data_IF_469141347947
#
_entry.id   IF_469141347947
#
_cell.length_a   1.000
_cell.length_b   1.000
_cell.length_c   1.000
_cell.angle_alpha   90.00
_cell.angle_beta   90.00
_cell.angle_gamma   90.00
#
_symmetry.space_group_name_H-M   'P 1'
#
loop_
_entity.id
_entity.type
_entity.pdbx_description
1 polymer ?
#
# COMPACT_ATOMS: atom_id res chain seq x y z
N UNK A 1 47.85 1.27 13.66
CA UNK A 1 46.28 1.55 13.54
C UNK A 1 46.33 0.38 11.81
N UNK A 2 45.98 -0.38 12.21
CA UNK A 2 45.81 -1.47 10.68
C UNK A 2 44.82 -0.92 9.70
N UNK A 3 45.22 -0.31 8.83
CA UNK A 3 44.01 0.01 7.52
C UNK A 3 43.08 -1.48 7.06
N UNK A 4 41.99 -1.79 7.28
CA UNK A 4 41.13 -2.40 6.41
C UNK A 4 41.36 -2.50 5.14
N UNK A 5 42.15 -3.15 4.60
CA UNK A 5 42.50 -3.86 3.22
C UNK A 5 41.62 -4.91 2.68
N UNK A 6 40.17 -4.19 2.29
CA UNK A 6 39.23 -5.05 1.77
C UNK A 6 39.78 -5.35 0.53
N UNK A 7 39.81 -6.32 -0.40
CA UNK A 7 40.25 -6.59 -1.79
C UNK A 7 38.42 -6.49 -1.97
N UNK A 8 38.46 -6.40 -3.33
CA UNK A 8 36.95 -6.35 -4.72
C UNK A 8 36.13 -7.17 -4.34
N UNK A 9 36.54 -8.19 -3.89
CA UNK A 9 35.69 -9.77 -4.17
C UNK A 9 35.17 -9.67 -2.89
N UNK A 10 35.99 -9.17 -1.63
CA UNK A 10 35.23 -8.91 -0.19
C UNK A 10 34.42 -8.35 0.08
N UNK A 11 34.57 -7.12 -0.60
CA UNK A 11 33.66 -5.91 -0.22
C UNK A 11 32.16 -6.10 -1.36
N UNK A 12 32.36 -7.32 -2.49
CA UNK A 12 31.43 -7.84 -3.64
C UNK A 12 30.24 -8.87 -2.46
N UNK A 13 31.39 -9.98 -2.24
CA UNK A 13 30.66 -10.60 -1.07
C UNK A 13 29.65 -10.21 0.40
N UNK A 14 30.39 -8.88 1.13
CA UNK A 14 29.64 -8.26 1.97
C UNK A 14 28.50 -7.29 1.82
N UNK A 15 28.66 -7.15 0.55
CA UNK A 15 27.40 -6.18 -0.16
C UNK A 15 26.52 -7.14 -0.46
N UNK A 16 26.49 -8.49 -1.08
CA UNK A 16 25.58 -9.93 -1.58
C UNK A 16 24.93 -10.16 -0.21
N UNK A 17 25.43 -10.24 0.66
CA UNK A 17 25.07 -11.00 2.14
C UNK A 17 23.89 -9.56 2.74
N UNK A 18 24.10 -8.29 2.75
CA UNK A 18 23.16 -7.53 2.78
C UNK A 18 22.14 -7.28 1.83
N UNK A 19 22.12 -7.36 0.36
CA UNK A 19 21.27 -7.32 -0.87
C UNK A 19 20.40 -8.85 -0.38
N UNK A 20 20.59 -10.04 0.26
CA UNK A 20 20.17 -11.23 0.39
C UNK A 20 18.60 -10.90 1.44
N UNK A 21 18.82 -10.01 2.43
CA UNK A 21 17.44 -9.51 3.48
C UNK A 21 16.56 -8.88 2.50
N UNK A 22 16.87 -7.95 1.37
CA UNK A 22 15.74 -7.34 0.54
C UNK A 22 15.23 -8.46 -0.52
N UNK A 23 15.28 -9.36 -0.12
CA UNK A 23 14.59 -10.86 -1.47
C UNK A 23 13.52 -11.36 -1.28
N UNK A 24 13.59 -11.15 0.30
CA UNK A 24 12.64 -12.30 0.87
C UNK A 24 11.10 -11.32 0.48
N UNK A 25 10.41 -12.64 -0.52
CA UNK A 25 8.48 -11.59 -0.53
C UNK A 25 8.18 -11.79 0.91
N UNK A 26 7.53 -10.75 1.14
CA UNK A 26 6.82 -10.39 2.48
C UNK A 26 7.94 -10.25 3.76
N UNK A 27 9.01 -9.82 3.74
CA UNK A 27 9.41 -9.19 4.43
C UNK A 27 9.37 -7.89 4.66
N UNK A 28 8.68 -7.33 5.54
CA UNK A 28 8.47 -5.74 5.81
C UNK A 28 9.62 -5.41 7.31
N UNK A 29 10.96 -5.03 6.87
CA UNK A 29 11.92 -4.65 7.41
C UNK A 29 11.81 -3.89 8.54
N UNK A 30 10.53 -3.29 9.06
CA UNK A 30 10.16 -1.97 10.10
C UNK A 30 11.09 -2.75 11.43
N UNK A 31 12.09 -2.06 11.44
CA UNK A 31 12.84 -2.03 13.07
C UNK A 31 12.63 -0.83 13.31
N UNK A 32 11.73 -0.83 14.50
CA UNK A 32 11.89 0.43 15.63
C UNK A 32 13.17 1.18 15.67
N UNK A 33 13.55 2.43 15.58
CA UNK A 33 14.74 2.62 16.12
C UNK A 33 15.03 2.28 17.86
N UNK A 34 15.84 1.84 18.05
CA UNK A 34 16.34 1.42 19.18
C UNK A 34 17.09 2.65 20.01
N UNK A 35 17.02 3.06 21.24
CA UNK A 35 17.71 4.18 21.80
C UNK A 35 19.21 3.07 22.83
N UNK A 36 19.87 4.05 23.33
CA UNK A 36 20.99 3.55 23.98
C UNK A 36 20.73 2.69 25.12
N UNK A 37 19.68 2.27 25.57
CA UNK A 37 19.32 1.46 26.39
C UNK A 37 18.67 0.11 25.75
N UNK A 38 18.52 -0.08 24.35
CA UNK A 38 17.89 -0.80 23.77
C UNK A 38 16.64 -0.70 23.66
N UNK A 39 15.58 0.06 24.16
CA UNK A 39 14.67 0.57 24.27
C UNK A 39 13.75 1.19 22.88
N UNK A 40 12.49 0.71 21.73
CA UNK A 40 12.13 1.07 21.17
C UNK A 40 11.60 3.09 21.41
N UNK A 41 12.33 3.39 20.60
CA UNK A 41 12.16 4.97 20.37
C UNK A 41 11.07 4.94 19.88
N UNK A 42 9.99 5.99 20.59
CA UNK A 42 8.20 6.34 19.79
C UNK A 42 8.84 7.13 18.55
N UNK A 43 8.03 6.31 17.34
CA UNK A 43 8.08 6.97 15.96
C UNK A 43 7.51 9.15 16.15
N UNK A 44 8.65 9.50 15.45
CA UNK A 44 8.37 11.29 15.43
C UNK A 44 6.38 11.55 14.35
N UNK A 45 6.44 10.07 13.91
CA UNK A 45 5.04 9.99 12.73
C UNK A 45 4.37 8.98 13.29
N UNK A 46 3.07 10.41 13.19
CA UNK A 46 1.66 10.05 13.47
C UNK A 46 0.55 9.41 12.31
N UNK A 47 -0.03 8.50 12.06
CA UNK A 47 -0.92 8.13 11.03
C UNK A 47 -2.38 7.75 11.48
N UNK A 48 -3.15 8.19 11.19
CA UNK A 48 -4.49 8.25 11.06
C UNK A 48 -5.17 7.36 9.87
N UNK A 49 -5.52 6.13 10.70
CA UNK A 49 -5.82 5.13 9.72
C UNK A 49 -7.45 5.08 9.78
N UNK A 50 -8.34 5.46 8.67
CA UNK A 50 -9.29 5.13 8.25
C UNK A 50 -9.64 4.13 7.98
N UNK A 51 -10.82 3.37 7.99
CA UNK A 51 -11.36 2.18 7.80
C UNK A 51 -12.83 2.30 7.60
N UNK A 52 -13.56 2.08 6.40
CA UNK A 52 -15.12 2.13 6.14
C UNK A 52 -15.46 1.08 5.99
N UNK A 53 -15.45 0.21 6.89
CA UNK A 53 -16.25 -1.47 7.09
C UNK A 53 -17.77 -0.86 6.64
N UNK A 54 -17.81 -1.50 5.30
CA UNK A 54 -19.13 -1.44 4.04
C UNK A 54 -19.28 -0.36 3.79
N UNK A 55 -18.35 0.46 3.51
CA UNK A 55 -18.03 1.50 2.74
C UNK A 55 -19.07 1.46 1.41
N UNK A 56 -18.51 3.15 0.95
CA UNK A 56 -19.08 3.01 -0.76
C UNK A 56 -18.34 1.99 -1.86
N UNK A 57 -18.50 1.35 -2.66
CA UNK A 57 -17.76 1.03 -3.92
C UNK A 57 -16.97 1.48 -4.47
N UNK A 58 -15.49 1.31 -4.25
CA UNK A 58 -14.58 1.73 -5.03
C UNK A 58 -14.85 2.13 -6.61
N UNK A 59 -15.29 1.30 -7.35
CA UNK A 59 -15.91 1.79 -8.69
C UNK A 59 -17.28 3.29 -8.66
N UNK A 60 -17.67 3.24 -7.42
CA UNK A 60 -18.42 4.11 -7.54
C UNK A 60 -17.98 5.59 -6.70
N UNK A 61 -16.64 5.39 -6.74
CA UNK A 61 -16.20 6.48 -5.80
C UNK A 61 -14.71 7.35 -6.59
N UNK A 62 -13.93 6.12 -6.31
CA UNK A 62 -12.34 6.90 -7.06
C UNK A 62 -11.97 6.06 -8.30
N UNK A 63 -12.02 5.06 -8.45
CA UNK A 63 -12.05 3.81 -9.72
C UNK A 63 -13.35 3.54 -10.64
N UNK A 64 -13.79 4.88 -11.16
CA UNK A 64 -14.69 4.66 -11.90
C UNK A 64 -14.62 4.32 -13.02
N UNK A 65 -15.48 3.09 -13.88
CA UNK A 65 -15.36 2.50 -14.87
C UNK A 65 -16.01 3.49 -16.02
N UNK A 66 -16.11 4.64 -16.67
CA UNK A 66 -17.20 5.58 -17.31
C UNK A 66 -17.59 4.33 -18.56
N UNK A 67 -16.45 3.94 -19.13
CA UNK A 67 -16.88 2.99 -20.57
C UNK A 67 -17.24 2.12 -20.15
N UNK A 68 -17.59 1.46 -18.95
CA UNK A 68 -18.22 0.38 -18.97
C UNK A 68 -19.34 0.41 -18.65
N UNK A 69 -20.52 -0.76 -18.91
CA UNK A 69 -21.69 -0.84 -19.18
C UNK A 69 -22.57 -0.31 -18.20
N UNK A 70 -23.41 0.27 -18.20
CA UNK A 70 -24.13 0.96 -16.73
C UNK A 70 -24.68 -0.10 -15.89
N UNK A 71 -24.82 -1.08 -15.51
CA UNK A 71 -25.10 -2.65 -14.89
C UNK A 71 -23.79 -2.36 -14.26
N UNK A 72 -22.59 -2.60 -14.29
CA UNK A 72 -21.07 -2.31 -13.91
C UNK A 72 -20.49 -1.01 -13.33
N UNK A 73 -20.56 -0.03 -14.47
CA UNK A 73 -19.86 0.93 -13.51
C UNK A 73 -20.70 2.18 -12.78
N UNK A 74 -22.02 1.90 -12.64
CA UNK A 74 -22.76 2.55 -11.04
C UNK A 74 -23.79 3.94 -12.52
N UNK A 75 -24.31 4.44 -11.68
CA UNK A 75 -24.60 5.93 -12.26
C UNK A 75 -24.51 6.88 -12.34
N UNK A 76 -23.22 6.90 -11.55
CA UNK A 76 -22.46 8.39 -11.51
C UNK A 76 -21.54 8.74 -12.72
N UNK A 77 -21.47 9.66 -12.88
CA UNK A 77 -20.52 10.48 -13.81
C UNK A 77 -19.03 10.81 -13.29
N UNK A 78 -17.49 10.95 -13.95
CA UNK A 78 -16.65 11.85 -13.05
C UNK A 78 -16.66 12.97 -13.60
N UNK A 79 -15.91 13.45 -12.81
CA UNK A 79 -15.70 14.82 -12.77
C UNK A 79 -14.18 15.34 -12.44
N UNK A 80 -13.19 16.26 -12.95
CA UNK A 80 -12.08 16.50 -13.45
C UNK A 80 -11.85 16.85 -11.85
N UNK A 81 -10.38 17.02 -11.90
CA UNK A 81 -9.84 17.62 -10.56
C UNK A 81 -8.78 18.44 -10.89
N UNK A 82 -8.71 19.34 -9.88
CA UNK A 82 -7.24 20.11 -9.51
C UNK A 82 -6.14 19.62 -10.40
N UNK A 83 -6.02 18.02 -9.99
CA UNK A 83 -4.35 17.67 -10.98
C UNK A 83 -5.17 17.14 -12.71
N UNK A 84 -4.20 17.71 -13.29
CA UNK A 84 -4.60 17.32 -14.57
C UNK A 84 -4.55 15.47 -15.14
N UNK A 85 -6.04 15.22 -15.24
CA UNK A 85 -5.64 13.44 -16.46
C UNK A 85 -6.80 12.63 -14.70
N UNK A 86 -6.64 13.55 -13.39
CA UNK A 86 -7.37 12.50 -12.71
C UNK A 86 -9.31 13.21 -12.19
N UNK A 87 -9.43 12.07 -12.36
CA UNK A 87 -11.61 11.78 -12.79
C UNK A 87 -11.48 11.60 -11.24
N UNK A 88 -12.59 11.78 -10.71
CA UNK A 88 -13.23 11.54 -9.26
C UNK A 88 -14.84 11.44 -9.33
N UNK A 89 -15.52 10.66 -8.57
CA UNK A 89 -17.07 10.53 -9.05
C UNK A 89 -18.04 12.40 -8.46
N UNK A 90 -18.53 12.58 -9.36
CA UNK A 90 -19.54 13.95 -8.97
C UNK A 90 -19.73 14.70 -7.77
N UNK A 91 -20.01 13.13 -6.85
CA UNK A 91 -20.08 13.82 -5.62
C UNK A 91 -19.06 14.40 -4.47
N UNK A 92 -17.82 13.94 -5.33
CA UNK A 92 -16.65 14.60 -4.34
C UNK A 92 -16.03 15.66 -4.72
N UNK A 93 -16.96 16.79 -4.95
CA UNK A 93 -16.64 18.19 -5.11
C UNK A 93 -15.82 18.62 -4.16
N UNK A 94 -15.50 18.75 -2.96
CA UNK A 94 -14.12 18.94 -2.36
C UNK A 94 -12.98 18.68 -2.20
N UNK A 95 -13.41 16.98 -2.46
CA UNK A 95 -11.47 15.87 -2.76
C UNK A 95 -11.50 16.52 -4.15
N UNK A 96 -11.94 16.91 -5.25
CA UNK A 96 -11.54 16.94 -6.59
C UNK A 96 -10.81 18.60 -6.85
N UNK A 97 -11.17 19.68 -5.81
CA UNK A 97 -10.18 20.62 -5.28
C UNK A 97 -9.10 20.30 -4.53
N UNK A 98 -9.10 19.28 -3.94
CA UNK A 98 -7.85 18.73 -2.71
C UNK A 98 -6.86 17.65 -3.60
N UNK A 99 -6.64 17.75 -4.76
CA UNK A 99 -6.44 16.30 -5.84
C UNK A 99 -4.96 16.18 -5.20
N UNK A 100 -4.01 17.72 -5.33
CA UNK A 100 -2.98 17.89 -5.20
C UNK A 100 -2.17 17.66 -3.90
N UNK A 101 -3.34 17.08 -2.76
CA UNK A 101 -3.08 17.68 -1.44
C UNK A 101 -2.88 15.65 -0.65
N UNK A 102 -3.31 15.21 -1.61
CA UNK A 102 -3.37 13.56 -1.58
C UNK A 102 -3.11 12.65 -2.91
N UNK A 103 -2.32 11.56 -2.60
CA UNK A 103 -2.25 10.25 -3.69
C UNK A 103 -3.15 9.27 -3.22
N UNK A 104 -3.79 9.38 -4.87
CA UNK A 104 -4.55 7.74 -5.26
C UNK A 104 -4.22 7.00 -5.71
N UNK A 105 -3.87 5.81 -4.69
CA UNK A 105 -3.73 4.28 -5.18
C UNK A 105 -4.48 3.56 -5.78
N UNK A 106 -4.67 3.16 -7.26
CA UNK A 106 -5.82 2.35 -7.78
C UNK A 106 -4.93 1.26 -8.05
N UNK A 107 -3.67 0.78 -7.75
CA UNK A 107 -3.30 -0.01 -7.90
C UNK A 107 -3.58 -1.76 -6.77
N UNK A 108 -4.17 -1.45 -6.25
CA UNK A 108 -4.53 -2.63 -5.35
C UNK A 108 -5.34 -3.67 -6.16
N UNK A 109 -4.86 -5.01 -5.63
CA UNK A 109 -4.99 -5.84 -6.04
C UNK A 109 -4.62 -7.07 -4.99
N UNK A 110 -5.84 -8.16 -5.02
CA UNK A 110 -5.50 -9.24 -4.49
C UNK A 110 -5.60 -11.04 -4.80
N UNK A 111 -4.90 -11.91 -4.10
CA UNK A 111 -4.88 -12.98 -5.19
C UNK A 111 -5.88 -13.59 -4.70
N UNK A 112 -6.83 -14.48 -6.03
CA UNK A 112 -7.97 -15.02 -5.84
C UNK A 112 -9.12 -14.24 -5.86
N UNK A 113 -9.53 -15.17 -5.55
CA UNK A 113 -11.73 -14.57 -5.06
C UNK A 113 -11.92 -14.70 -3.67
N UNK A 114 -11.56 -13.71 -3.48
CA UNK A 114 -12.64 -13.82 -1.19
C UNK A 114 -13.44 -13.36 -1.40
N UNK A 115 -14.64 -14.22 -1.09
CA UNK A 115 -15.78 -14.45 -0.95
C UNK A 115 -17.01 -14.12 0.11
N UNK A 116 -15.61 -13.22 0.56
CA UNK A 116 -16.25 -12.60 2.22
C UNK A 116 -15.54 -11.45 2.96
N UNK A 117 -16.29 -10.49 3.47
CA UNK A 117 -15.59 -9.50 3.92
C UNK A 117 -14.61 -10.03 4.54
N UNK A 118 -14.85 -10.73 5.85
CA UNK A 118 -13.53 -10.62 6.68
C UNK A 118 -12.80 -11.28 6.18
N UNK A 119 -12.28 -12.12 5.72
CA UNK A 119 -11.16 -12.47 4.68
C UNK A 119 -10.47 -11.63 4.20
N UNK A 120 -11.32 -10.60 3.31
CA UNK A 120 -10.81 -9.38 2.33
C UNK A 120 -10.53 -8.16 3.12
N UNK A 121 -10.69 -8.17 4.55
CA UNK A 121 -10.29 -7.01 5.37
C UNK A 121 -8.87 -7.60 6.01
N UNK A 122 -8.86 -9.25 6.71
CA UNK A 122 -7.36 -9.88 6.60
C UNK A 122 -6.48 -9.89 5.95
N UNK A 123 -6.94 -9.78 4.65
CA UNK A 123 -5.88 -9.83 3.06
C UNK A 123 -5.78 -8.28 3.30
N UNK A 124 -6.23 -6.74 3.31
CA UNK A 124 -6.08 -6.10 3.09
C UNK A 124 -4.97 -5.40 4.43
N UNK A 125 -5.26 -5.72 5.87
CA UNK A 125 -4.15 -5.41 6.72
C UNK A 125 -3.37 -5.97 7.05
N UNK A 126 -2.73 -7.40 6.42
CA UNK A 126 -2.13 -8.33 7.39
C UNK A 126 -1.26 -8.35 6.19
N UNK A 127 -1.73 -8.61 4.82
CA UNK A 127 -0.95 -8.62 3.45
C UNK A 127 -1.01 -10.43 3.34
N UNK A 128 -1.71 -11.32 4.62
CA UNK A 128 -2.03 -12.77 3.83
C UNK A 128 -3.46 -13.19 3.29
N UNK A 129 -3.32 -14.22 2.22
CA UNK A 129 -4.59 -14.58 2.51
C UNK A 129 -4.94 -15.68 2.41
N UNK A 130 -5.80 -16.47 3.26
CA UNK A 130 -5.88 -17.94 4.35
C UNK A 130 -5.08 -18.79 2.98
N UNK A 131 -5.50 -19.04 1.69
CA UNK A 131 -4.81 -19.80 0.78
C UNK A 131 -3.05 -19.49 1.24
N UNK A 132 -2.30 -18.40 1.24
CA UNK A 132 -1.22 -18.66 1.98
C UNK A 132 -0.98 -18.64 3.01
N UNK A 133 -1.42 -18.40 4.04
CA UNK A 133 -1.50 -18.89 5.19
C UNK A 133 -1.94 -20.59 5.70
N UNK A 134 -2.36 -21.27 4.60
CA UNK A 134 -2.48 -22.99 4.56
C UNK A 134 -1.04 -23.33 3.69
N UNK A 135 -0.59 -22.62 2.88
CA UNK A 135 0.99 -22.81 1.79
C UNK A 135 2.01 -22.58 2.97
N UNK A 136 2.15 -21.64 3.87
CA UNK A 136 3.20 -21.30 4.56
C UNK A 136 3.97 -20.09 4.17
#
# INVERSE_FOLDING_TARGET
MNELQLNRRQALIASGMGALSLGMPGAVLGTDAVDASGQAVASDKSCIFVLLCGGPSHVDTWDMKPDAPLDYRGPYDPIDTVVPGLRLNEMHTELARLADQFTLINSMSHPGSISNHFDAMHNLLSGQSERRVQEG
#
